data_IF_447683800574
#
_entry.id   IF_447683800574
#
_cell.length_a   1.000
_cell.length_b   1.000
_cell.length_c   1.000
_cell.angle_alpha   90.00
_cell.angle_beta   90.00
_cell.angle_gamma   90.00
#
_symmetry.space_group_name_H-M   'P 1'
#
loop_
_entity.id
_entity.type
_entity.pdbx_description
1 polymer ?
#
# COMPACT_ATOMS: atom_id res chain seq x y z
N UNK A 1 1.64 -20.05 -19.41
CA UNK A 1 1.43 -19.24 -18.29
C UNK A 1 2.64 -19.83 -17.82
N UNK A 2 4.01 -19.01 -17.26
CA UNK A 2 4.59 -18.98 -16.05
C UNK A 2 4.22 -19.47 -15.02
N UNK A 3 3.10 -18.76 -14.53
CA UNK A 3 2.71 -18.76 -13.26
C UNK A 3 2.11 -19.97 -12.75
N UNK A 4 1.92 -20.40 -13.29
CA UNK A 4 1.29 -21.97 -13.99
C UNK A 4 2.41 -22.94 -13.94
N UNK A 5 3.43 -22.38 -14.48
CA UNK A 5 4.15 -23.85 -14.59
C UNK A 5 5.37 -23.93 -13.44
N UNK A 6 5.33 -22.73 -12.64
CA UNK A 6 6.35 -22.42 -11.69
C UNK A 6 5.62 -22.91 -10.05
N UNK A 7 4.34 -22.74 -10.18
CA UNK A 7 3.43 -23.09 -9.13
C UNK A 7 3.59 -24.49 -8.24
N UNK A 8 3.86 -25.61 -8.92
CA UNK A 8 4.29 -26.78 -8.21
C UNK A 8 5.01 -26.78 -7.54
N UNK A 9 6.62 -26.02 -8.22
CA UNK A 9 7.66 -26.33 -7.66
C UNK A 9 7.32 -24.92 -6.87
N UNK A 10 7.37 -23.69 -6.52
CA UNK A 10 6.92 -23.02 -5.22
C UNK A 10 6.00 -23.66 -3.92
N UNK A 11 5.20 -24.14 -4.72
CA UNK A 11 4.69 -25.16 -3.69
C UNK A 11 5.44 -26.32 -2.67
N UNK A 12 6.01 -26.51 -3.48
CA UNK A 12 6.92 -28.02 -2.87
C UNK A 12 8.56 -27.30 -2.25
N UNK A 13 8.98 -25.97 -2.83
CA UNK A 13 10.25 -25.63 -2.58
C UNK A 13 10.14 -24.23 -1.70
N UNK A 14 10.46 -23.93 -0.53
CA UNK A 14 10.94 -22.40 -0.29
C UNK A 14 11.46 -22.06 -1.25
N UNK A 15 11.05 -20.65 -1.41
CA UNK A 15 11.79 -19.81 -2.17
C UNK A 15 11.89 -18.20 -1.76
N UNK A 16 12.73 -17.73 -2.21
CA UNK A 16 12.87 -16.49 -2.04
C UNK A 16 12.21 -15.41 -3.19
N UNK A 17 11.35 -14.44 -2.79
CA UNK A 17 10.35 -13.65 -3.32
C UNK A 17 10.31 -12.79 -3.08
N UNK A 18 9.66 -11.76 -3.59
CA UNK A 18 9.13 -10.43 -3.40
C UNK A 18 7.68 -10.21 -3.60
N UNK A 19 7.27 -9.97 -2.73
CA UNK A 19 5.84 -9.52 -2.19
C UNK A 19 4.87 -10.89 -2.37
N UNK A 20 5.58 -11.48 -0.92
CA UNK A 20 4.81 -12.92 -1.14
C UNK A 20 3.12 -13.04 -0.89
N UNK A 21 2.50 -11.97 0.12
CA UNK A 21 0.96 -11.96 -0.26
C UNK A 21 0.54 -11.10 -1.28
N UNK A 22 0.75 -11.00 -2.11
CA UNK A 22 0.56 -10.72 -3.31
C UNK A 22 0.61 -11.72 -4.32
N UNK A 23 1.69 -12.58 -4.39
CA UNK A 23 1.75 -13.91 -5.07
C UNK A 23 0.59 -14.93 -4.46
N UNK A 24 0.74 -15.15 -2.77
CA UNK A 24 -0.31 -16.12 -2.37
C UNK A 24 -2.15 -15.48 -2.98
N UNK A 25 -2.44 -14.43 -3.14
CA UNK A 25 -3.57 -13.79 -3.63
C UNK A 25 -3.21 -14.19 -5.32
N UNK A 26 -2.60 -14.26 -5.86
CA UNK A 26 -2.04 -14.22 -7.48
C UNK A 26 -2.31 -15.89 -7.46
N UNK A 27 -1.63 -16.93 -6.53
CA UNK A 27 -1.84 -18.37 -6.69
C UNK A 27 -3.32 -18.47 -6.56
N UNK A 28 -4.27 -18.38 -5.44
CA UNK A 28 -5.31 -18.43 -4.94
C UNK A 28 -6.47 -18.26 -5.67
N UNK A 29 -6.64 -17.00 -6.64
CA UNK A 29 -7.16 -16.85 -7.82
C UNK A 29 -7.25 -17.37 -8.84
N UNK A 30 -5.70 -17.99 -9.18
CA UNK A 30 -6.02 -18.82 -9.83
C UNK A 30 -5.57 -20.47 -10.01
N UNK A 31 -6.20 -20.81 -8.60
CA UNK A 31 -6.46 -21.84 -8.15
C UNK A 31 -5.07 -23.12 -8.20
N UNK A 32 -4.29 -22.17 -7.81
CA UNK A 32 -2.79 -23.10 -8.58
C UNK A 32 -2.53 -23.63 -7.06
N UNK A 33 -1.18 -24.45 -6.84
CA UNK A 33 -1.17 -24.87 -5.58
C UNK A 33 -0.02 -23.95 -5.07
N UNK A 34 -0.14 -23.61 -3.87
CA UNK A 34 0.55 -22.28 -2.96
C UNK A 34 1.55 -22.78 -1.84
N UNK A 35 2.75 -22.38 -1.85
CA UNK A 35 3.37 -22.93 -0.29
C UNK A 35 2.71 -22.16 0.65
N UNK A 36 3.11 -23.21 1.92
CA UNK A 36 2.94 -22.86 2.92
C UNK A 36 3.45 -21.87 3.57
N UNK A 37 4.77 -21.48 3.17
CA UNK A 37 5.69 -20.71 3.63
C UNK A 37 6.89 -20.32 2.91
N UNK A 38 7.63 -18.68 2.71
CA UNK A 38 8.81 -18.80 1.60
C UNK A 38 9.70 -18.83 2.43
N UNK A 39 11.02 -18.94 1.53
CA UNK A 39 11.96 -19.00 2.73
C UNK A 39 12.75 -17.51 2.93
N UNK A 40 12.46 -16.35 2.38
CA UNK A 40 12.27 -14.87 2.57
C UNK A 40 11.81 -14.38 1.38
N UNK A 41 11.36 -13.43 2.28
CA UNK A 41 10.50 -12.15 1.16
C UNK A 41 11.68 -10.49 1.49
N UNK A 42 11.99 -10.45 0.51
CA UNK A 42 12.79 -9.15 -0.34
C UNK A 42 12.35 -8.13 0.04
N UNK A 43 11.15 -8.03 -0.11
CA UNK A 43 10.20 -6.68 0.27
C UNK A 43 10.47 -6.26 2.08
N UNK A 44 9.88 -7.32 2.51
CA UNK A 44 10.08 -7.48 4.22
C UNK A 44 11.16 -6.58 4.70
N UNK A 45 12.12 -7.69 4.23
CA UNK A 45 13.70 -7.55 4.43
C UNK A 45 14.19 -5.91 4.16
N UNK A 46 13.52 -5.25 3.24
CA UNK A 46 13.96 -3.85 2.77
C UNK A 46 12.67 -2.95 3.90
N UNK A 47 11.93 -3.31 4.46
CA UNK A 47 11.33 -2.38 5.26
C UNK A 47 11.50 -2.74 6.62
N UNK A 48 12.21 -3.93 7.11
CA UNK A 48 12.77 -4.00 8.56
C UNK A 48 14.01 -3.20 8.65
N UNK A 49 14.81 -3.29 7.55
CA UNK A 49 16.19 -2.61 7.31
C UNK A 49 15.82 -0.81 7.20
N UNK A 50 14.93 -0.59 6.64
CA UNK A 50 14.33 0.86 6.25
C UNK A 50 13.33 1.33 6.02
N UNK A 51 11.97 1.35 7.33
CA UNK A 51 10.67 1.75 7.09
C UNK A 51 10.61 3.18 6.37
N UNK A 52 11.17 3.91 6.37
CA UNK A 52 11.06 5.23 5.74
C UNK A 52 11.04 5.52 4.46
N UNK A 53 11.79 4.04 3.85
CA UNK A 53 12.01 4.42 2.01
C UNK A 53 10.29 4.53 1.41
N UNK A 54 11.00 5.49 0.63
CA UNK A 54 9.57 6.06 -0.24
C UNK A 54 9.26 4.66 -1.59
N UNK A 55 9.77 3.57 -1.67
CA UNK A 55 9.53 2.72 -2.34
C UNK A 55 9.89 0.88 -2.37
N UNK A 56 9.25 0.43 -2.50
CA UNK A 56 10.05 -1.11 -2.18
C UNK A 56 9.66 -1.77 -3.23
N UNK A 57 9.45 -1.42 -4.71
CA UNK A 57 8.99 -2.37 -5.84
C UNK A 57 10.46 -2.96 -5.80
N UNK A 58 10.67 -4.07 -7.14
CA UNK A 58 11.83 -4.61 -6.91
C UNK A 58 12.91 -3.89 -7.30
N UNK A 59 12.55 -3.24 -8.68
CA UNK A 59 13.87 -2.14 -9.12
C UNK A 59 14.15 -1.52 -8.33
N UNK A 60 13.95 -0.99 -7.37
CA UNK A 60 14.08 0.16 -6.68
C UNK A 60 14.65 -0.52 -5.31
N UNK A 61 14.91 -1.65 -5.00
CA UNK A 61 15.24 -2.79 -3.98
C UNK A 61 17.02 -3.06 -4.83
N UNK A 62 16.56 -3.59 -5.63
CA UNK A 62 17.71 -4.30 -6.47
C UNK A 62 18.83 -2.75 -7.01
N UNK A 63 18.20 -1.46 -7.38
CA UNK A 63 19.57 -0.47 -7.62
C UNK A 63 20.06 -1.25 -8.86
N UNK A 64 21.24 -0.99 -9.12
CA UNK A 64 22.63 -1.65 -10.12
C UNK A 64 22.82 -2.68 -10.19
N UNK A 65 21.68 -3.90 -9.31
CA UNK A 65 21.58 -5.35 -9.26
C UNK A 65 20.74 -5.54 -10.18
N UNK A 66 20.96 -6.67 -10.97
CA UNK A 66 20.11 -7.26 -12.08
C UNK A 66 18.64 -7.36 -11.39
N UNK A 67 17.40 -7.00 -11.82
CA UNK A 67 16.17 -7.55 -11.47
C UNK A 67 15.56 -8.91 -11.78
N UNK A 68 16.46 -10.04 -11.80
CA UNK A 68 16.37 -11.01 -11.87
C UNK A 68 16.53 -11.84 -10.28
N UNK A 69 16.55 -13.17 -10.65
CA UNK A 69 16.88 -14.34 -9.71
C UNK A 69 18.09 -14.04 -8.63
N UNK A 70 19.24 -13.31 -9.55
CA UNK A 70 20.36 -13.38 -9.15
C UNK A 70 20.44 -12.41 -8.79
N UNK A 71 19.94 -11.20 -8.86
CA UNK A 71 19.68 -9.97 -7.76
C UNK A 71 19.03 -9.94 -6.95
N UNK A 72 18.02 -10.75 -6.80
CA UNK A 72 17.03 -10.93 -5.77
C UNK A 72 17.61 -11.71 -5.00
N UNK A 73 18.61 -13.22 -5.13
CA UNK A 73 19.56 -13.77 -4.27
C UNK A 73 20.69 -12.85 -3.45
N UNK A 74 21.25 -12.24 -4.56
CA UNK A 74 22.18 -11.61 -4.33
C UNK A 74 21.54 -10.20 -2.67
N UNK A 75 20.21 -9.71 -3.01
CA UNK A 75 19.52 -8.94 -1.81
C UNK A 75 19.30 -9.65 -0.76
N UNK A 76 18.89 -10.89 -0.96
CA UNK A 76 18.36 -11.64 0.13
C UNK A 76 19.18 -11.72 0.93
N UNK A 77 20.97 -12.16 0.57
CA UNK A 77 22.14 -12.42 1.32
C UNK A 77 22.29 -11.34 2.06
N UNK A 78 22.26 -10.05 1.10
CA UNK A 78 22.46 -9.02 1.61
C UNK A 78 21.83 -8.35 3.01
N UNK A 79 20.30 -8.64 3.35
CA UNK A 79 19.40 -8.52 3.97
C UNK A 79 19.65 -9.58 5.12
N UNK A 80 19.70 -10.54 4.83
CA UNK A 80 20.02 -11.36 6.09
C UNK A 80 21.42 -11.12 6.75
N UNK A 81 22.28 -10.75 6.16
CA UNK A 81 23.53 -10.55 6.87
C UNK A 81 23.31 -8.84 7.83
N UNK A 82 22.42 -8.16 7.45
CA UNK A 82 22.08 -7.23 7.65
C UNK A 82 20.94 -7.14 9.36
N UNK A 83 19.83 -7.88 8.75
CA UNK A 83 18.85 -8.39 9.80
C UNK A 83 19.70 -8.86 10.90
N UNK A 84 20.54 -9.86 10.85
CA UNK A 84 21.38 -10.51 11.81
C UNK A 84 22.38 -9.67 12.72
N UNK A 85 22.58 -8.70 12.03
CA UNK A 85 23.96 -7.88 12.41
C UNK A 85 23.26 -7.13 13.44
N UNK A 86 22.25 -6.41 13.09
CA UNK A 86 21.07 -5.54 13.77
C UNK A 86 20.17 -6.23 14.97
N UNK A 87 20.45 -8.18 15.03
CA UNK A 87 19.99 -8.18 16.14
C UNK A 87 17.97 -8.90 15.93
N UNK A 88 18.07 -8.29 14.81
CA UNK A 88 16.21 -8.52 14.07
C UNK A 88 16.12 -9.79 13.39
N UNK A 89 16.81 -10.85 13.45
CA UNK A 89 16.49 -12.09 12.85
C UNK A 89 15.28 -12.73 13.38
N UNK A 90 15.40 -12.87 14.53
CA UNK A 90 13.77 -13.22 15.28
C UNK A 90 12.55 -12.53 14.89
N UNK A 91 12.55 -11.09 14.63
CA UNK A 91 11.59 -10.21 14.47
C UNK A 91 11.36 -10.84 12.90
N UNK A 92 12.20 -11.09 12.06
CA UNK A 92 12.14 -11.04 10.45
C UNK A 92 11.54 -13.01 10.44
N UNK A 93 11.89 -13.53 11.03
CA UNK A 93 11.18 -14.79 11.28
C UNK A 93 10.54 -15.41 11.75
N UNK A 94 10.21 -14.95 13.25
CA UNK A 94 9.24 -15.88 14.02
C UNK A 94 7.97 -14.55 14.03
N UNK A 95 8.07 -13.53 13.42
CA UNK A 95 7.44 -12.48 13.29
C UNK A 95 6.52 -12.13 12.22
N UNK A 96 7.73 -11.18 11.27
CA UNK A 96 6.83 -10.67 10.17
C UNK A 96 6.77 -11.34 9.05
N UNK A 97 7.44 -12.55 8.60
CA UNK A 97 7.50 -13.60 7.83
C UNK A 97 6.00 -14.54 8.26
N UNK A 98 6.00 -15.11 9.43
CA UNK A 98 4.52 -15.64 9.65
C UNK A 98 3.24 -14.60 9.64
N UNK A 99 3.43 -13.28 9.69
CA UNK A 99 2.39 -12.46 10.04
C UNK A 99 1.97 -12.08 8.73
N UNK A 100 2.35 -12.47 7.27
CA UNK A 100 2.45 -12.27 6.36
C UNK A 100 1.57 -13.73 5.66
N UNK A 101 1.27 -14.46 6.31
CA UNK A 101 0.82 -15.83 5.91
C UNK A 101 -0.89 -15.53 6.78
N UNK A 102 -0.94 -14.84 8.05
CA UNK A 102 -2.01 -14.82 9.35
C UNK A 102 -2.59 -12.98 8.15
N UNK A 103 -1.88 -12.37 7.64
CA UNK A 103 -2.67 -11.19 6.73
C UNK A 103 -3.54 -11.38 5.38
N UNK A 104 -2.86 -12.36 4.45
CA UNK A 104 -2.94 -13.12 3.72
C UNK A 104 -4.76 -13.71 3.38
N UNK A 105 -4.56 -14.59 5.04
CA UNK A 105 -6.07 -15.40 5.64
C UNK A 105 -6.86 -14.80 5.57
N UNK A 106 -6.66 -13.31 6.13
CA UNK A 106 -7.43 -12.31 6.94
C UNK A 106 -8.30 -11.82 5.53
N UNK A 107 -7.06 -10.92 4.63
CA UNK A 107 -7.29 -10.50 3.37
C UNK A 107 -8.64 -11.22 2.43
N UNK A 108 -8.06 -12.51 2.38
CA UNK A 108 -9.26 -13.66 1.82
C UNK A 108 -10.17 -13.99 1.93
N UNK A 109 -10.20 -14.07 3.53
CA UNK A 109 -11.74 -14.22 3.99
C UNK A 109 -12.53 -12.77 3.75
N UNK A 110 -11.92 -11.78 4.18
CA UNK A 110 -12.59 -10.47 4.00
C UNK A 110 -13.36 -9.74 5.48
N UNK A 111 -14.21 -9.34 4.97
CA UNK A 111 -15.33 -8.61 6.51
C UNK A 111 -16.60 -8.36 5.30
N UNK A 112 -18.36 -8.40 6.04
CA UNK A 112 -19.13 -8.36 5.55
C UNK A 112 -19.50 -6.56 5.42
N UNK A 113 -19.74 -6.08 4.27
CA UNK A 113 -19.75 -4.90 4.30
C UNK A 113 -21.61 -4.68 3.94
N UNK A 114 -21.96 -3.73 4.80
CA UNK A 114 -23.51 -2.87 4.20
C UNK A 114 -23.44 -1.96 3.70
N UNK A 115 -23.69 -2.97 1.73
CA UNK A 115 -23.62 -1.90 1.00
C UNK A 115 -24.38 -0.52 0.51
N UNK A 116 -25.64 -1.35 1.21
CA UNK A 116 -26.89 -0.77 1.43
C UNK A 116 -27.11 0.55 2.04
N UNK A 117 -26.62 0.44 3.45
CA UNK A 117 -25.85 1.67 4.54
C UNK A 117 -25.09 2.22 3.74
N UNK A 118 -23.88 2.10 3.04
CA UNK A 118 -22.86 3.43 2.44
C UNK A 118 -23.46 3.56 1.56
N UNK A 119 -24.24 3.05 0.50
CA UNK A 119 -25.03 4.17 -0.25
C UNK A 119 -25.87 5.22 -0.10
N UNK A 120 -26.94 4.91 1.14
CA UNK A 120 -27.44 5.75 1.75
C UNK A 120 -26.38 6.77 3.00
N UNK A 121 -25.49 6.42 3.14
CA UNK A 121 -24.22 7.46 3.63
C UNK A 121 -24.24 8.02 2.38
N UNK A 122 -23.51 7.54 1.64
CA UNK A 122 -22.83 8.72 0.22
C UNK A 122 -24.07 9.58 -0.16
N UNK A 123 -24.83 9.37 -0.07
CA UNK A 123 -26.20 10.02 -0.68
C UNK A 123 -26.64 11.34 -0.42
N UNK A 124 -26.34 11.33 1.48
CA UNK A 124 -26.89 11.81 2.20
C UNK A 124 -25.53 12.98 2.47
N UNK A 125 -24.11 12.46 2.76
CA UNK A 125 -23.39 13.19 1.97
C UNK A 125 -23.06 14.25 0.88
N UNK A 126 -23.02 13.89 0.07
CA UNK A 126 -23.46 14.29 -1.69
C UNK A 126 -24.55 15.38 -1.47
N UNK A 127 -25.89 15.34 -0.43
CA UNK A 127 -26.28 16.28 -0.14
C UNK A 127 -26.53 17.66 0.65
N UNK A 128 -25.44 16.97 1.90
CA UNK A 128 -24.68 17.72 2.63
C UNK A 128 -23.81 18.64 1.86
N UNK A 129 -22.76 18.19 1.33
CA UNK A 129 -21.73 18.97 0.27
C UNK A 129 -22.55 19.82 -0.56
N UNK A 130 -23.51 19.83 -1.13
CA UNK A 130 -24.03 20.05 -2.49
C UNK A 130 -24.90 21.63 -1.81
N UNK A 131 -25.33 21.60 -0.51
CA UNK A 131 -26.09 22.04 0.29
C UNK A 131 -25.29 23.12 1.21
N UNK A 132 -24.20 22.69 1.67
CA UNK A 132 -23.03 23.61 2.36
C UNK A 132 -22.25 24.84 1.08
N UNK A 133 -22.09 23.79 -0.22
CA UNK A 133 -21.63 24.45 -1.00
C UNK A 133 -22.23 25.68 -1.99
N UNK A 134 -23.80 25.66 -1.80
CA UNK A 134 -24.64 26.52 -1.78
C UNK A 134 -24.64 27.63 -1.15
N UNK A 135 -24.08 27.33 0.12
CA UNK A 135 -24.48 28.26 1.13
C UNK A 135 -22.98 29.14 1.13
N UNK A 136 -21.89 28.51 0.51
CA UNK A 136 -20.94 29.06 0.48
C UNK A 136 -21.17 30.21 -0.83
N UNK A 137 -21.60 29.99 -1.79
CA UNK A 137 -21.37 30.44 -3.10
C UNK A 137 -22.53 31.72 -2.80
N UNK A 138 -23.52 31.22 -2.11
CA UNK A 138 -24.45 32.50 -1.48
C UNK A 138 -23.88 33.83 -0.44
N UNK A 139 -23.10 33.40 0.40
CA UNK A 139 -22.29 33.85 1.15
C UNK A 139 -21.23 35.08 0.43
N UNK A 140 -20.46 34.19 -0.66
CA UNK A 140 -19.38 34.86 -1.90
C UNK A 140 -20.24 35.71 -2.93
N UNK A 141 -21.53 35.85 -3.00
CA UNK A 141 -21.71 36.46 -4.03
C UNK A 141 -21.27 35.72 -5.46
N UNK A 142 -20.87 35.04 -5.71
CA UNK A 142 -20.31 34.09 -6.69
C UNK A 142 -19.67 32.76 -6.79
N UNK A 143 -19.70 31.87 -7.98
CA UNK A 143 -19.55 30.56 -8.12
C UNK A 143 -17.88 30.38 -8.34
N UNK A 144 -17.31 29.42 -7.88
CA UNK A 144 -15.55 29.16 -7.93
C UNK A 144 -15.76 27.52 -7.92
N UNK A 145 -14.45 26.87 -7.91
CA UNK A 145 -13.91 25.83 -7.36
C UNK A 145 -13.35 25.85 -6.03
N UNK A 146 -14.22 25.49 -5.32
CA UNK A 146 -13.90 24.97 -3.43
C UNK A 146 -12.59 24.44 -3.54
N UNK A 147 -12.29 23.48 -4.40
CA UNK A 147 -11.21 22.37 -3.86
C UNK A 147 -9.93 23.28 -4.96
N UNK A 148 -10.05 24.52 -5.78
CA UNK A 148 -8.85 25.10 -5.85
C UNK A 148 -8.31 26.16 -4.56
N UNK A 149 -7.38 25.90 -4.39
CA UNK A 149 -6.81 26.66 -3.30
C UNK A 149 -6.82 28.34 -3.43
N UNK A 150 -6.17 28.18 -5.03
CA UNK A 150 -6.08 29.64 -5.65
C UNK A 150 -7.27 30.43 -5.89
N UNK A 151 -8.44 30.01 -6.54
CA UNK A 151 -9.29 30.77 -6.32
C UNK A 151 -10.13 30.44 -5.20
N UNK A 152 -9.88 29.92 -4.35
CA UNK A 152 -10.30 30.26 -2.32
C UNK A 152 -9.84 31.18 -2.27
N UNK A 153 -8.40 31.42 -2.46
CA UNK A 153 -7.43 32.60 -2.03
C UNK A 153 -8.00 33.97 -2.56
N UNK A 154 -8.25 33.84 -3.99
CA UNK A 154 -9.16 35.18 -4.82
C UNK A 154 -10.10 35.68 -4.22
N UNK A 155 -10.84 34.97 -3.99
CA UNK A 155 -11.97 34.97 -3.33
C UNK A 155 -12.56 35.49 -1.65
N UNK A 156 -11.63 34.86 -0.94
CA UNK A 156 -11.34 35.48 0.23
C UNK A 156 -10.67 36.53 0.88
N UNK A 157 -9.71 36.63 0.02
CA UNK A 157 -8.83 37.85 0.63
C UNK A 157 -8.49 38.85 -0.57
N UNK A 158 -9.05 38.60 -1.82
CA UNK A 158 -9.46 39.73 -3.12
C UNK A 158 -10.35 40.20 -2.89
N UNK A 159 -11.41 39.35 -3.40
CA UNK A 159 -12.86 39.85 -3.46
C UNK A 159 -13.45 39.95 -1.57
N UNK A 160 -13.62 39.41 -0.86
CA UNK A 160 -14.07 39.46 0.05
C UNK A 160 -13.27 39.95 1.14
N UNK A 161 -12.14 40.73 1.14
CA UNK A 161 -11.18 41.55 1.41
C UNK A 161 -10.83 40.82 3.23
N UNK A 162 -11.09 39.99 3.55
CA UNK A 162 -10.54 39.24 4.98
C UNK A 162 -9.27 39.04 5.24
N UNK A 163 -8.85 39.61 6.64
CA UNK A 163 -7.61 39.42 7.16
C UNK A 163 -6.78 38.44 6.95
N UNK A 164 -5.53 38.34 6.28
CA UNK A 164 -4.90 37.58 5.91
C UNK A 164 -4.10 36.98 7.27
N UNK A 165 -4.69 35.99 7.58
CA UNK A 165 -3.91 35.18 8.98
C UNK A 165 -2.37 34.75 8.92
N UNK A 166 -1.18 35.26 9.77
CA UNK A 166 0.04 34.77 9.72
C UNK A 166 0.62 33.58 8.58
N UNK A 167 0.95 33.79 7.89
CA UNK A 167 1.63 32.52 7.26
C UNK A 167 2.98 31.81 7.78
N UNK A 168 2.19 30.25 8.05
CA UNK A 168 2.95 28.96 8.88
C UNK A 168 4.15 29.10 7.81
#
# INVERSE_FOLDING_TARGET
>A
DLLRALAPDLAAHPAVIHDGKTLWHRLNRAKLPMPERYAWDVQLGAYLLDPQRKSYSLDALCGDLPTDARGMLSLCRWQQANIERMGMSHLMRDVEMPLSGVLYRMEDIGFTVDTAFLRQLGERYTQEIEQSKQQVFAACGTTFNLNSTQQLGDVLFDKLQLPHGKKT
#
